data_IF_352320059328
#
_entry.id   IF_352320059328
#
_cell.length_a   1.000
_cell.length_b   1.000
_cell.length_c   1.000
_cell.angle_alpha   90.00
_cell.angle_beta   90.00
_cell.angle_gamma   90.00
#
_symmetry.space_group_name_H-M   'P 1'
#
loop_
_entity.id
_entity.type
_entity.pdbx_description
1 polymer ?
#
# COMPACT_ATOMS: atom_id res chain seq x y z
N UNK A 1 0.30 -26.14 -5.23
CA UNK A 1 0.19 -24.94 -4.96
C UNK A 1 1.37 -24.24 -5.21
N UNK A 2 0.98 -23.48 -6.10
CA UNK A 2 1.96 -22.33 -6.51
C UNK A 2 2.26 -21.01 -5.78
N UNK A 3 3.06 -20.37 -5.53
CA UNK A 3 3.29 -19.11 -4.99
C UNK A 3 3.21 -17.76 -6.12
N UNK A 4 2.68 -17.06 -6.25
CA UNK A 4 2.58 -15.85 -7.67
C UNK A 4 3.06 -14.64 -7.16
N UNK A 5 4.19 -14.06 -7.58
CA UNK A 5 4.73 -12.73 -7.19
C UNK A 5 3.33 -12.14 -8.27
N UNK A 6 3.33 -10.78 -7.68
CA UNK A 6 2.20 -9.80 -8.18
C UNK A 6 2.43 -8.66 -7.54
N UNK A 7 1.93 -7.37 -8.51
CA UNK A 7 1.88 -6.11 -7.64
C UNK A 7 0.40 -5.56 -8.15
N UNK A 8 -0.02 -4.80 -7.28
CA UNK A 8 -1.11 -3.43 -7.50
C UNK A 8 -0.67 -2.03 -7.31
N UNK A 9 -1.06 -1.61 -8.03
CA UNK A 9 -0.56 -0.22 -8.07
C UNK A 9 -1.87 0.87 -8.58
N UNK A 10 -2.01 1.87 -7.75
CA UNK A 10 -2.78 2.47 -7.49
C UNK A 10 -1.82 4.31 -7.26
N UNK A 11 -2.52 5.15 -8.62
CA UNK A 11 -2.41 5.98 -9.15
C UNK A 11 -3.10 7.35 -8.45
N UNK A 12 -2.18 8.17 -8.35
CA UNK A 12 -3.27 9.96 -8.06
C UNK A 12 -3.75 9.37 -6.87
N UNK A 13 -3.18 8.66 -5.86
CA UNK A 13 -3.68 8.50 -4.38
C UNK A 13 -4.29 10.41 -3.88
N UNK A 14 -5.59 10.60 -3.11
CA UNK A 14 -5.84 11.92 -2.60
C UNK A 14 -6.21 11.49 -1.26
N UNK A 15 -7.58 12.23 -1.16
CA UNK A 15 -7.77 12.76 0.40
C UNK A 15 -8.36 11.36 0.82
N UNK A 16 -9.57 11.11 -0.48
CA UNK A 16 -10.13 9.22 -0.02
C UNK A 16 -9.63 8.25 0.09
N UNK A 17 -9.52 6.97 0.85
CA UNK A 17 -8.75 6.07 1.00
C UNK A 17 -9.87 5.41 -0.37
N UNK A 18 -8.59 4.28 -0.85
CA UNK A 18 -8.43 3.48 -1.77
C UNK A 18 -7.96 2.30 -1.25
N UNK A 19 -8.83 1.50 -1.84
CA UNK A 19 -8.55 -0.27 -1.78
C UNK A 19 -7.59 -0.43 -2.39
N UNK A 20 -6.23 -0.73 -2.39
CA UNK A 20 -5.16 -1.27 -3.30
C UNK A 20 -5.52 -2.98 -3.64
N UNK A 21 -5.75 -3.22 -2.59
CA UNK A 21 -5.81 -4.72 -2.88
C UNK A 21 -6.71 -5.51 -2.25
N UNK A 22 -7.58 -6.49 -2.28
CA UNK A 22 -8.44 -7.56 -1.59
C UNK A 22 -7.81 -8.98 -1.81
N UNK A 23 -7.69 -9.85 -0.71
CA UNK A 23 -7.03 -10.89 -0.30
C UNK A 23 -8.42 -11.83 -0.81
N UNK A 24 -8.07 -12.77 -2.12
CA UNK A 24 -9.20 -13.81 -2.74
C UNK A 24 -9.65 -14.45 -1.60
N UNK A 25 -10.82 -15.71 -1.49
CA UNK A 25 -11.10 -16.37 -0.90
C UNK A 25 -9.94 -17.61 -1.00
N UNK A 26 -9.62 -18.68 -0.02
CA UNK A 26 -8.83 -19.58 0.02
C UNK A 26 -7.44 -18.89 -0.27
N UNK A 27 -6.74 -17.99 -0.11
CA UNK A 27 -5.35 -17.72 -0.38
C UNK A 27 -5.25 -17.20 0.67
N UNK A 28 -3.51 -17.15 1.04
CA UNK A 28 -2.69 -16.30 1.70
C UNK A 28 -1.95 -15.84 1.44
N UNK A 29 -1.51 -14.06 1.40
CA UNK A 29 -1.06 -13.08 1.05
C UNK A 29 0.13 -12.76 1.78
N UNK A 30 1.61 -12.25 1.48
CA UNK A 30 2.20 -12.19 2.06
C UNK A 30 3.05 -10.78 1.25
N UNK A 31 2.48 -9.52 2.47
CA UNK A 31 2.82 -8.06 1.52
C UNK A 31 4.64 -7.85 1.71
N UNK A 32 5.22 -7.87 0.58
CA UNK A 32 6.66 -7.88 0.63
C UNK A 32 7.08 -6.55 0.80
N UNK A 33 6.15 -5.58 0.12
CA UNK A 33 6.43 -3.73 0.09
C UNK A 33 5.63 -2.69 -0.54
N UNK A 34 5.37 -1.83 0.28
CA UNK A 34 4.67 -0.95 -0.67
C UNK A 34 5.10 0.61 -1.01
N UNK A 35 5.53 0.82 -1.84
CA UNK A 35 6.30 1.93 -2.48
C UNK A 35 5.37 2.85 -2.92
N UNK A 36 5.97 4.03 -2.35
CA UNK A 36 5.01 5.32 -2.54
C UNK A 36 5.53 6.63 -2.57
N UNK A 37 5.22 7.01 -3.97
CA UNK A 37 5.89 8.20 -4.70
C UNK A 37 5.36 9.65 -3.98
N UNK A 38 5.62 10.55 -3.72
CA UNK A 38 4.69 12.05 -4.18
C UNK A 38 5.38 12.65 -5.18
N UNK A 39 3.82 13.16 -5.90
CA UNK A 39 3.91 13.48 -7.02
C UNK A 39 4.00 15.09 -7.05
N UNK A 40 4.02 15.53 -6.27
CA UNK A 40 3.64 17.35 -5.47
C UNK A 40 5.26 17.81 -5.08
N UNK A 41 5.09 18.82 -5.18
CA UNK A 41 5.91 20.22 -4.74
C UNK A 41 6.44 20.33 -3.02
N UNK A 42 5.47 19.70 -2.59
CA UNK A 42 5.12 20.02 -1.12
C UNK A 42 5.40 18.80 -0.23
N UNK A 43 5.66 18.65 1.01
CA UNK A 43 5.65 16.88 1.42
C UNK A 43 4.11 16.70 1.51
N UNK A 44 3.91 15.40 1.77
CA UNK A 44 2.66 14.93 1.94
C UNK A 44 2.84 13.57 3.06
N UNK A 45 1.29 13.69 3.88
CA UNK A 45 1.50 12.37 4.23
C UNK A 45 0.72 11.13 3.80
N UNK A 46 0.88 9.88 4.23
CA UNK A 46 0.20 8.96 3.90
C UNK A 46 0.04 7.85 4.50
N UNK A 47 -1.22 7.52 4.64
CA UNK A 47 -1.54 6.45 5.63
C UNK A 47 -1.92 5.09 4.95
N UNK A 48 -1.14 4.12 5.35
CA UNK A 48 -1.43 2.74 4.86
C UNK A 48 -1.93 1.61 5.99
N UNK A 49 -3.08 1.08 5.58
CA UNK A 49 -3.87 -0.32 6.70
C UNK A 49 -3.97 -1.41 5.68
N UNK A 50 -3.95 -2.37 6.58
CA UNK A 50 -4.67 -3.93 5.98
C UNK A 50 -5.12 -4.54 6.95
N UNK A 51 -6.15 -5.34 7.00
CA UNK A 51 -6.97 -6.59 7.85
C UNK A 51 -7.49 -5.16 8.48
N UNK A 52 -7.44 -4.61 8.32
CA UNK A 52 -8.30 -3.12 9.08
C UNK A 52 -7.33 -2.76 10.39
N UNK A 53 -6.08 -2.94 10.81
CA UNK A 53 -4.92 -2.38 11.18
C UNK A 53 -4.22 -1.31 10.39
N UNK A 54 -3.84 -0.29 11.06
CA UNK A 54 -2.79 0.69 10.11
C UNK A 54 -1.59 0.70 10.36
N UNK A 55 -1.14 0.35 9.46
CA UNK A 55 0.40 -0.26 9.36
C UNK A 55 1.38 1.12 9.27
N UNK A 56 1.42 2.46 8.86
CA UNK A 56 1.79 2.72 9.12
C UNK A 56 0.55 4.32 8.93
N UNK A 57 0.79 5.18 9.67
CA UNK A 57 0.19 6.61 10.06
C UNK A 57 0.86 7.91 9.71
N UNK A 58 0.65 8.94 9.03
CA UNK A 58 1.01 9.86 9.05
C UNK A 58 2.44 10.26 8.21
N UNK A 59 3.28 9.07 7.20
CA UNK A 59 4.18 8.89 7.22
C UNK A 59 4.48 10.14 5.99
N UNK A 60 5.18 10.86 6.45
CA UNK A 60 5.82 12.04 5.95
C UNK A 60 6.53 11.85 4.70
N UNK A 61 5.89 12.48 3.47
CA UNK A 61 7.17 12.14 2.31
C UNK A 61 7.55 13.16 2.00
N UNK A 62 8.48 13.55 1.85
CA UNK A 62 9.27 14.83 0.83
C UNK A 62 9.05 14.91 -0.11
N UNK A 63 8.83 16.38 -0.58
CA UNK A 63 8.51 16.51 -2.18
C UNK A 63 9.09 15.80 -2.74
N UNK A 64 8.82 15.33 -4.20
CA UNK A 64 9.06 14.73 -5.75
C UNK A 64 10.21 13.58 -4.76
N UNK A 65 9.78 13.13 -3.87
CA UNK A 65 10.25 11.77 -3.05
C UNK A 65 9.57 11.11 -3.19
N UNK A 66 10.25 9.39 -2.33
CA UNK A 66 9.61 8.39 -2.55
C UNK A 66 9.97 7.35 -0.95
N UNK A 67 8.75 6.68 -0.60
CA UNK A 67 9.58 5.86 0.63
C UNK A 67 8.42 4.40 0.99
N UNK A 68 9.63 3.15 1.00
CA UNK A 68 8.90 2.34 1.25
C UNK A 68 8.31 2.89 2.82
N UNK A 69 6.93 2.21 2.57
CA UNK A 69 6.02 2.24 3.71
C UNK A 69 5.96 1.44 4.90
N UNK A 70 6.59 0.14 4.33
CA UNK A 70 6.69 -1.16 5.24
C UNK A 70 7.88 -1.02 5.59
N UNK A 71 9.09 -0.39 5.20
CA UNK A 71 10.42 -0.24 5.53
C UNK A 71 11.31 -1.58 5.53
N UNK A 72 10.42 -2.46 4.56
CA UNK A 72 11.47 -4.01 4.79
C UNK A 72 10.70 -4.86 5.10
N UNK A 73 9.44 -4.83 6.04
CA UNK A 73 8.52 -5.54 6.88
C UNK A 73 7.63 -6.29 6.00
N UNK A 74 7.46 -7.30 6.13
CA UNK A 74 6.52 -8.31 5.62
C UNK A 74 5.51 -8.71 6.39
N UNK A 75 4.01 -8.43 5.43
CA UNK A 75 3.09 -8.37 6.58
C UNK A 75 1.76 -9.60 6.20
N UNK A 76 1.30 -10.44 6.84
CA UNK A 76 0.87 -11.71 6.40
C UNK A 76 -1.33 -11.04 6.55
N UNK A 77 -1.52 -11.75 5.12
CA UNK A 77 -2.84 -11.60 4.69
C UNK A 77 -3.31 -12.59 5.14
N UNK A 78 -5.15 -12.96 5.40
CA UNK A 78 -5.43 -13.96 4.73
C UNK A 78 -6.32 -13.85 4.21
N UNK A 79 -7.56 -14.67 3.76
CA UNK A 79 -8.74 -14.28 2.89
C UNK A 79 -9.74 -13.19 3.28
N UNK A 80 -9.81 -12.32 2.24
CA UNK A 80 -10.75 -11.20 2.65
C UNK A 80 -10.28 -10.08 2.94
N UNK A 81 -8.91 -9.75 3.49
CA UNK A 81 -8.16 -9.37 3.99
C UNK A 81 -8.07 -7.67 3.00
N UNK A 82 -7.79 -6.54 3.53
CA UNK A 82 -8.04 -5.30 2.29
C UNK A 82 -6.87 -4.79 3.15
N UNK A 83 -6.08 -3.62 1.79
CA UNK A 83 -5.06 -3.17 2.08
C UNK A 83 -5.79 -1.81 0.69
N UNK A 84 -5.27 -0.60 2.21
CA UNK A 84 -5.96 0.50 2.04
C UNK A 84 -5.10 1.69 2.02
N UNK A 85 -4.68 2.81 1.16
CA UNK A 85 -3.95 3.55 1.39
C UNK A 85 -4.76 5.24 0.74
N UNK A 86 -4.36 6.11 1.71
CA UNK A 86 -4.95 7.44 1.51
C UNK A 86 -3.73 8.58 1.61
N UNK A 87 -3.50 9.57 1.17
CA UNK A 87 -3.22 10.87 1.08
C UNK A 87 -3.64 12.18 1.83
N UNK A 88 -2.68 13.06 2.20
CA UNK A 88 -3.02 14.45 2.72
C UNK A 88 -3.59 15.49 1.86
N UNK A 89 -3.30 14.86 0.42
CA UNK A 89 -3.73 16.07 -0.33
C UNK A 89 -4.14 14.94 -1.49
N UNK A 90 -4.84 15.80 -2.49
CA UNK A 90 -5.75 15.48 -4.01
C UNK A 90 -4.72 15.12 -4.79
N UNK A 91 -4.60 13.76 -5.18
CA UNK A 91 -3.62 13.35 -6.45
C UNK A 91 -2.14 13.65 -6.43
N UNK A 92 -1.98 13.20 -5.30
CA UNK A 92 -0.48 13.65 -4.72
C UNK A 92 0.66 12.22 -4.92
N UNK A 93 0.09 11.58 -4.99
CA UNK A 93 0.61 10.27 -4.48
C UNK A 93 0.57 8.77 -5.99
N UNK A 94 1.97 8.23 -5.59
CA UNK A 94 1.26 6.63 -6.72
C UNK A 94 2.14 5.48 -5.87
N UNK A 95 1.71 4.79 -6.03
CA UNK A 95 2.03 3.65 -5.09
C UNK A 95 1.84 2.67 -5.75
N UNK A 96 2.90 1.59 -5.46
CA UNK A 96 3.09 0.44 -5.89
C UNK A 96 3.37 -0.82 -4.44
N UNK A 97 2.19 -2.09 -4.75
CA UNK A 97 2.19 -2.88 -3.43
C UNK A 97 2.55 -4.11 -4.04
N UNK A 98 3.66 -4.71 -3.67
CA UNK A 98 4.02 -6.12 -3.89
C UNK A 98 4.14 -6.85 -2.96
N UNK A 99 3.58 -7.92 -3.93
CA UNK A 99 2.79 -9.48 -2.72
C UNK A 99 3.06 -10.88 -3.52
N UNK A 100 3.06 -11.53 -2.49
CA UNK A 100 3.24 -13.08 -2.84
C UNK A 100 1.78 -13.43 -2.46
N UNK A 101 0.92 -14.16 -3.27
CA UNK A 101 0.01 -15.11 -3.32
C UNK A 101 0.33 -16.63 -3.12
N UNK A 102 -0.59 -17.06 -2.10
CA UNK A 102 -0.34 -18.44 -2.17
C UNK A 102 -2.07 -19.22 -1.84
N UNK A 103 -2.36 -20.06 -2.97
CA UNK A 103 -3.46 -20.03 -3.11
C UNK A 103 -3.81 -21.54 -2.47
#
# INVERSE_FOLDING_TARGET
>A
MANTFTRHVSTNVGMTAVTMYTVAASTTTVIMGCHVANLTSSAVTVTLSAAGATLAKDVSIPANSALDLLNGSRINLVATDTVTIVSSAPVSADAILSIMEKA
#
